data_IF_730079700854
#
_entry.id   IF_730079700854
#
_cell.length_a   1.000
_cell.length_b   1.000
_cell.length_c   1.000
_cell.angle_alpha   90.00
_cell.angle_beta   90.00
_cell.angle_gamma   90.00
#
_symmetry.space_group_name_H-M   'P 1'
#
loop_
_entity.id
_entity.type
_entity.pdbx_description
1 polymer ?
#
# COMPACT_ATOMS: atom_id res chain seq x y z
N UNK A 1 55.61 -41.89 6.25
CA UNK A 1 56.15 -41.72 4.78
C UNK A 1 56.90 -40.33 5.02
N UNK A 2 57.94 -40.04 5.51
CA UNK A 2 58.13 -38.65 5.07
C UNK A 2 59.25 -38.23 4.01
N UNK A 3 59.36 -36.93 3.66
CA UNK A 3 60.13 -36.76 2.78
C UNK A 3 59.75 -35.54 1.80
N UNK A 4 59.97 -34.40 2.73
CA UNK A 4 60.78 -33.23 2.47
C UNK A 4 61.52 -33.09 0.97
N UNK A 5 61.51 -31.97 0.34
CA UNK A 5 62.42 -31.18 -0.13
C UNK A 5 62.11 -29.89 -0.47
N UNK A 6 62.10 -28.66 0.10
CA UNK A 6 62.79 -27.55 0.13
C UNK A 6 63.73 -27.05 -1.26
N UNK A 7 63.25 -25.77 -1.45
CA UNK A 7 64.31 -25.06 -2.10
C UNK A 7 64.05 -23.58 -1.83
N UNK A 8 64.94 -22.65 -0.87
CA UNK A 8 64.71 -21.50 -0.57
C UNK A 8 65.29 -20.51 -1.42
N UNK A 9 64.66 -19.33 -1.74
CA UNK A 9 65.94 -18.12 -2.16
C UNK A 9 65.68 -16.57 -1.40
N UNK A 10 66.27 -16.51 -0.16
CA UNK A 10 66.43 -14.96 0.16
C UNK A 10 66.83 -14.42 -0.81
N UNK A 11 67.20 -12.97 -1.05
CA UNK A 11 66.39 -11.91 0.26
C UNK A 11 66.71 -10.66 -0.53
N UNK A 12 66.76 -9.25 0.21
CA UNK A 12 66.96 -8.22 0.39
C UNK A 12 66.24 -6.79 -0.31
N UNK A 13 65.88 -6.15 0.04
CA UNK A 13 66.00 -4.61 0.37
C UNK A 13 66.02 -3.83 -0.75
N UNK A 14 65.04 -3.26 -1.14
CA UNK A 14 65.44 -1.46 -1.40
C UNK A 14 64.77 -0.42 -0.50
N UNK A 15 64.60 0.66 0.42
CA UNK A 15 64.28 1.27 0.35
C UNK A 15 64.05 2.57 -0.53
N UNK A 16 62.53 3.59 -0.43
CA UNK A 16 62.13 4.08 -1.16
C UNK A 16 60.86 4.92 -0.72
N UNK A 17 61.28 5.83 -0.14
CA UNK A 17 60.50 7.23 0.81
C UNK A 17 59.73 7.91 0.16
N UNK A 18 58.22 8.36 -0.03
CA UNK A 18 57.58 9.43 -0.17
C UNK A 18 56.25 9.34 0.20
N UNK A 19 55.68 10.01 0.77
CA UNK A 19 54.01 10.40 0.58
C UNK A 19 52.94 9.50 1.12
N UNK A 20 52.43 10.00 2.41
CA UNK A 20 51.46 10.79 2.80
C UNK A 20 50.27 10.82 2.00
N UNK A 21 49.46 10.01 2.36
CA UNK A 21 47.98 10.00 2.83
C UNK A 21 47.43 9.19 3.27
N UNK A 22 46.96 9.19 4.47
CA UNK A 22 45.81 8.11 5.18
C UNK A 22 44.55 8.04 4.58
N UNK A 23 44.13 6.96 4.68
CA UNK A 23 42.57 7.06 4.10
C UNK A 23 42.11 6.24 5.40
N UNK A 24 41.33 7.36 6.34
CA UNK A 24 40.68 6.65 8.00
C UNK A 24 40.02 7.94 7.47
N UNK A 25 38.53 7.50 6.50
CA UNK A 25 37.46 7.80 6.41
C UNK A 25 36.52 7.39 5.92
N UNK A 26 36.75 5.88 5.53
CA UNK A 26 35.68 5.26 4.96
C UNK A 26 34.66 4.56 5.75
N UNK A 27 35.27 4.37 7.39
CA UNK A 27 34.86 3.55 8.07
C UNK A 27 33.80 4.19 9.10
N UNK A 28 33.46 4.87 9.47
CA UNK A 28 32.59 5.45 10.23
C UNK A 28 31.15 6.24 9.46
N UNK A 29 30.91 6.12 8.31
CA UNK A 29 29.69 6.17 7.62
C UNK A 29 29.02 4.85 7.80
N UNK A 30 30.15 3.72 7.12
CA UNK A 30 29.45 2.20 7.48
C UNK A 30 29.34 2.13 8.87
N UNK A 31 30.07 2.60 9.87
CA UNK A 31 29.45 2.38 11.17
C UNK A 31 28.77 2.97 11.95
N UNK A 32 28.27 4.63 11.43
CA UNK A 32 27.12 4.75 11.60
C UNK A 32 26.04 3.88 10.94
N UNK A 33 26.00 3.63 10.42
CA UNK A 33 24.52 2.65 9.52
C UNK A 33 24.59 1.36 10.10
N UNK A 34 25.65 0.84 10.64
CA UNK A 34 25.63 -0.44 11.43
C UNK A 34 25.49 -0.57 12.73
N UNK A 35 24.98 0.59 13.96
CA UNK A 35 24.81 1.38 14.82
C UNK A 35 23.23 1.34 15.38
N UNK A 36 22.46 1.84 14.04
CA UNK A 36 20.97 2.15 14.08
C UNK A 36 20.19 0.85 14.00
N UNK A 37 20.90 -0.18 13.89
CA UNK A 37 19.91 -1.31 13.40
C UNK A 37 18.94 -2.21 14.57
N UNK A 38 19.78 -1.78 16.03
CA UNK A 38 18.71 -2.26 17.40
C UNK A 38 17.66 -1.20 17.72
N UNK A 39 16.52 -2.07 17.68
CA UNK A 39 15.51 -1.71 18.67
C UNK A 39 14.67 0.08 18.33
N UNK A 40 14.50 -0.40 17.00
CA UNK A 40 13.20 0.94 16.67
C UNK A 40 11.60 -0.24 16.67
N UNK A 41 11.54 0.18 17.70
CA UNK A 41 10.02 -0.84 18.05
C UNK A 41 8.72 -0.13 17.01
N UNK A 42 9.09 0.03 15.42
CA UNK A 42 8.40 0.65 14.46
C UNK A 42 8.17 -0.66 13.39
N UNK A 43 7.48 -0.12 12.49
CA UNK A 43 7.03 -0.71 11.03
C UNK A 43 8.58 -0.55 10.63
N UNK A 44 8.16 -1.78 9.47
CA UNK A 44 9.58 -2.28 8.66
C UNK A 44 9.88 -1.05 7.24
N UNK A 45 11.36 -0.77 7.73
CA UNK A 45 11.71 0.19 6.53
C UNK A 45 11.25 -0.11 4.90
N UNK A 46 10.40 1.21 4.25
CA UNK A 46 10.18 1.17 3.45
C UNK A 46 11.41 0.65 2.29
N UNK A 47 10.73 0.22 1.16
CA UNK A 47 11.41 -0.69 0.46
C UNK A 47 11.92 0.10 -0.63
N UNK A 48 13.54 0.56 -0.99
CA UNK A 48 14.10 1.07 -1.96
C UNK A 48 13.72 0.47 -3.81
N UNK A 49 12.97 -0.94 -3.55
CA UNK A 49 12.90 -1.90 -4.64
C UNK A 49 11.88 -2.51 -4.82
N UNK A 50 11.15 -3.08 -5.35
CA UNK A 50 10.15 -4.15 -5.50
C UNK A 50 10.79 -5.37 -4.99
N UNK A 51 10.43 -5.96 -4.00
CA UNK A 51 10.99 -7.41 -3.35
C UNK A 51 10.29 -8.21 -3.67
N UNK A 52 10.49 -9.09 -3.85
CA UNK A 52 9.70 -10.61 -4.51
C UNK A 52 8.71 -10.84 -3.60
N UNK A 53 9.16 -10.86 -2.02
CA UNK A 53 7.90 -10.77 -1.19
C UNK A 53 6.69 -9.97 -1.29
N UNK A 54 7.07 -8.91 -1.19
CA UNK A 54 5.78 -7.68 -2.10
C UNK A 54 5.29 -8.11 -3.37
N UNK A 55 6.07 -8.51 -4.26
CA UNK A 55 5.15 -9.25 -5.42
C UNK A 55 3.97 -10.55 -5.44
N UNK A 56 4.56 -11.16 -4.22
CA UNK A 56 4.04 -12.69 -4.00
C UNK A 56 2.84 -12.40 -3.23
N UNK A 57 3.03 -11.12 -2.17
CA UNK A 57 1.60 -10.33 -0.98
C UNK A 57 0.44 -10.23 -2.43
N UNK A 58 0.98 -8.79 -3.17
CA UNK A 58 0.29 -8.01 -4.18
C UNK A 58 -0.17 -9.52 -5.41
N UNK A 59 0.20 -9.84 -6.24
CA UNK A 59 -0.17 -10.42 -6.90
C UNK A 59 -0.50 -12.20 -6.51
N UNK A 60 0.20 -12.74 -5.72
CA UNK A 60 -0.40 -14.39 -5.11
C UNK A 60 -1.22 -14.24 -4.04
N UNK A 61 -1.19 -12.89 -2.92
CA UNK A 61 -2.50 -13.22 -1.74
C UNK A 61 -3.63 -12.26 -2.18
N UNK A 62 -3.58 -11.09 -2.66
CA UNK A 62 -4.27 -10.06 -2.82
C UNK A 62 -4.50 -10.28 -4.69
N UNK A 63 -4.33 -11.36 -5.38
CA UNK A 63 -4.27 -11.30 -6.63
C UNK A 63 -5.41 -12.27 -6.91
N UNK A 64 -4.99 -13.42 -6.79
CA UNK A 64 -5.35 -14.99 -7.29
C UNK A 64 -5.79 -15.15 -6.00
N UNK A 65 -5.34 -15.06 -4.56
CA UNK A 65 -6.31 -15.63 -3.03
C UNK A 65 -7.16 -14.52 -3.90
N UNK A 66 -7.53 -13.89 -3.49
CA UNK A 66 -8.66 -12.67 -3.52
C UNK A 66 -9.57 -12.88 -4.74
N UNK A 67 -9.30 -13.26 -5.92
CA UNK A 67 -9.69 -13.96 -7.23
C UNK A 67 -10.36 -15.05 -6.47
N UNK A 68 -10.03 -16.19 -5.98
CA UNK A 68 -11.08 -17.42 -5.49
C UNK A 68 -11.67 -17.60 -4.24
N UNK A 69 -11.21 -16.32 -3.47
CA UNK A 69 -12.17 -15.78 -2.34
C UNK A 69 -13.56 -15.17 -2.85
N UNK A 70 -12.84 -14.12 -3.38
CA UNK A 70 -14.69 -13.32 -4.24
C UNK A 70 -15.20 -13.89 -5.26
N UNK A 71 -14.64 -14.84 -6.04
CA UNK A 71 -15.40 -15.27 -6.74
C UNK A 71 -16.51 -16.76 -6.12
N UNK A 72 -15.79 -16.89 -4.71
CA UNK A 72 -16.70 -17.77 -3.96
C UNK A 72 -17.50 -17.71 -3.13
N UNK A 73 -17.62 -16.57 -2.81
CA UNK A 73 -18.30 -15.46 -2.16
C UNK A 73 -19.13 -14.81 -3.14
N UNK A 74 -19.22 -14.64 -4.37
CA UNK A 74 -20.59 -14.33 -5.43
C UNK A 74 -21.34 -15.46 -6.22
N UNK A 75 -20.20 -16.73 -5.95
CA UNK A 75 -20.77 -17.88 -6.47
C UNK A 75 -22.17 -18.22 -5.57
N UNK A 76 -21.80 -18.18 -3.95
CA UNK A 76 -22.30 -18.50 -3.02
C UNK A 76 -23.72 -17.80 -2.43
N UNK A 77 -23.84 -16.50 -2.96
CA UNK A 77 -24.68 -15.70 -2.77
C UNK A 77 -25.34 -15.69 -3.83
N UNK A 78 -25.25 -15.74 -5.38
CA UNK A 78 -25.75 -15.84 -6.22
C UNK A 78 -26.69 -17.91 -6.08
N UNK A 79 -26.01 -18.71 -5.47
CA UNK A 79 -26.33 -20.05 -5.31
C UNK A 79 -28.14 -19.86 -4.48
N UNK A 80 -27.66 -19.09 -3.21
CA UNK A 80 -28.64 -19.08 -2.47
C UNK A 80 -29.76 -18.03 -3.27
N UNK A 81 -29.78 -16.57 -3.89
CA UNK A 81 -30.53 -16.01 -4.49
C UNK A 81 -31.71 -16.83 -5.39
N UNK A 82 -30.74 -17.38 -6.26
CA UNK A 82 -31.47 -18.05 -7.15
C UNK A 82 -31.83 -19.11 -7.20
N UNK A 83 -31.17 -20.29 -6.21
CA UNK A 83 -31.98 -21.11 -5.60
C UNK A 83 -33.17 -21.29 -5.02
N UNK A 84 -33.49 -19.68 -4.23
CA UNK A 84 -34.68 -19.97 -2.98
C UNK A 84 -36.14 -19.02 -3.97
N UNK A 85 -35.49 -18.79 -4.84
CA UNK A 85 -36.56 -17.76 -5.72
C UNK A 85 -37.55 -18.39 -6.60
N UNK A 86 -39.06 -18.28 -6.58
CA UNK A 86 -39.72 -18.80 -7.65
C UNK A 86 -39.59 -18.67 -8.92
N UNK A 87 -38.48 -19.07 -9.85
CA UNK A 87 -38.27 -18.97 -10.84
C UNK A 87 -39.35 -19.48 -11.78
N UNK A 88 -40.46 -20.12 -11.45
CA UNK A 88 -41.65 -20.51 -12.53
C UNK A 88 -42.18 -19.42 -12.61
N UNK A 89 -42.88 -18.32 -11.51
CA UNK A 89 -43.02 -17.50 -11.48
C UNK A 89 -42.67 -16.04 -12.03
N UNK A 90 -41.16 -15.91 -11.92
CA UNK A 90 -40.60 -14.82 -12.23
C UNK A 90 -39.23 -15.05 -12.36
N UNK A 91 -38.73 -15.36 -13.80
CA UNK A 91 -37.85 -15.75 -14.40
C UNK A 91 -36.65 -15.18 -14.42
N UNK A 92 -35.62 -15.39 -14.42
CA UNK A 92 -34.53 -14.89 -14.03
C UNK A 92 -34.03 -14.72 -15.74
N UNK A 93 -33.98 -13.28 -15.70
CA UNK A 93 -34.10 -12.42 -17.13
C UNK A 93 -32.28 -11.49 -17.50
N UNK A 94 -32.22 -11.06 -18.52
CA UNK A 94 -30.94 -10.66 -18.57
C UNK A 94 -31.24 -8.75 -17.93
N UNK A 95 -32.26 -8.33 -18.67
CA UNK A 95 -32.54 -6.72 -17.98
C UNK A 95 -34.12 -6.90 -17.17
N UNK A 96 -34.80 -8.00 -17.32
CA UNK A 96 -36.25 -7.40 -16.57
C UNK A 96 -36.02 -7.60 -15.49
N UNK A 97 -36.64 -6.68 -14.71
CA UNK A 97 -36.93 -7.48 -13.16
C UNK A 97 -37.92 -8.01 -13.21
N UNK A 98 -38.56 -8.77 -11.94
CA UNK A 98 -37.59 -8.53 -10.57
C UNK A 98 -36.44 -9.14 -10.63
N UNK A 99 -35.93 -10.53 -11.68
CA UNK A 99 -34.57 -10.95 -11.37
C UNK A 99 -33.56 -10.51 -12.35
N UNK A 100 -33.10 -9.63 -12.43
CA UNK A 100 -32.52 -9.06 -13.11
C UNK A 100 -30.82 -9.38 -13.11
N UNK A 101 -29.88 -10.08 -13.99
CA UNK A 101 -28.63 -10.69 -14.21
C UNK A 101 -27.80 -9.43 -14.38
N UNK A 102 -28.36 -8.37 -15.40
CA UNK A 102 -27.03 -7.08 -15.38
C UNK A 102 -27.34 -6.23 -14.38
N UNK A 103 -28.64 -6.12 -13.83
CA UNK A 103 -28.28 -5.21 -12.56
C UNK A 103 -27.45 -5.53 -11.48
N UNK A 104 -28.27 -6.92 -11.09
CA UNK A 104 -27.39 -7.81 -10.13
C UNK A 104 -25.14 -7.68 -10.17
N UNK A 105 -25.11 -7.75 -11.56
CA UNK A 105 -23.94 -7.49 -11.96
C UNK A 105 -23.38 -6.08 -11.52
N UNK A 106 -23.84 -5.13 -11.84
CA UNK A 106 -23.74 -3.88 -11.62
C UNK A 106 -23.84 -3.18 -9.90
N UNK A 107 -24.66 -4.17 -9.32
CA UNK A 107 -24.43 -3.43 -7.80
C UNK A 107 -23.47 -4.20 -6.97
N UNK A 108 -23.14 -5.91 -7.82
CA UNK A 108 -21.96 -6.85 -7.05
C UNK A 108 -20.84 -5.61 -7.69
N UNK A 109 -20.51 -4.68 -8.57
CA UNK A 109 -19.18 -4.27 -9.34
C UNK A 109 -19.30 -3.04 -8.35
N UNK A 110 -20.21 -2.44 -7.75
CA UNK A 110 -20.44 -1.01 -6.96
C UNK A 110 -20.05 -1.40 -5.59
N UNK A 111 -20.70 -3.06 -5.18
CA UNK A 111 -20.40 -3.06 -3.62
C UNK A 111 -19.16 -3.45 -3.23
N UNK A 112 -18.94 -4.59 -4.54
CA UNK A 112 -17.44 -5.16 -4.02
C UNK A 112 -16.50 -4.20 -4.09
N UNK A 113 -16.60 -3.02 -4.98
CA UNK A 113 -14.87 -2.47 -4.91
C UNK A 113 -15.26 -1.94 -3.49
N UNK A 114 -16.26 -0.86 -3.54
CA UNK A 114 -16.10 0.10 -1.95
C UNK A 114 -15.76 -1.12 -0.34
N UNK A 115 -16.53 -2.22 -0.65
CA UNK A 115 -15.95 -2.89 0.55
C UNK A 115 -14.87 -3.71 0.74
N UNK A 116 -14.21 -4.33 -0.49
CA UNK A 116 -12.99 -4.37 -0.68
C UNK A 116 -11.86 -2.95 -0.22
N UNK A 117 -12.56 -2.17 -0.95
CA UNK A 117 -11.53 -0.95 -0.16
C UNK A 117 -10.92 -0.80 1.45
N UNK A 118 -12.33 -1.23 1.88
CA UNK A 118 -12.19 -0.72 3.27
C UNK A 118 -11.77 -2.75 3.53
N UNK A 119 -11.47 -3.49 3.45
CA UNK A 119 -11.30 -4.73 3.84
C UNK A 119 -9.38 -4.84 3.45
N UNK A 120 -9.03 -4.26 2.11
CA UNK A 120 -7.57 -4.39 2.28
C UNK A 120 -6.79 -3.00 2.81
N UNK A 121 -7.56 -1.47 3.31
CA UNK A 121 -7.08 -0.98 4.13
C UNK A 121 -6.70 -1.43 5.85
N UNK A 122 -7.34 -2.44 6.07
CA UNK A 122 -7.49 -3.19 7.42
C UNK A 122 -6.53 -4.15 6.82
N UNK A 123 -6.22 -5.22 6.32
CA UNK A 123 -5.40 -6.11 6.26
C UNK A 123 -4.43 -5.52 5.58
N UNK A 124 -3.71 -4.73 5.18
CA UNK A 124 -2.50 -4.10 4.92
C UNK A 124 -1.74 -3.57 5.69
N UNK A 125 -2.72 -2.66 6.66
CA UNK A 125 -2.56 -2.24 8.40
C UNK A 125 -2.11 -2.81 8.75
N UNK A 126 -2.77 -4.08 9.53
CA UNK A 126 -2.89 -5.26 10.23
C UNK A 126 -1.21 -6.10 9.83
N UNK A 127 -0.82 -6.23 8.80
CA UNK A 127 0.64 -7.34 8.17
C UNK A 127 1.60 -6.16 8.35
N UNK A 128 1.39 -4.67 7.79
CA UNK A 128 2.31 -3.45 8.37
C UNK A 128 2.88 -3.57 9.88
N UNK A 129 1.69 -3.62 10.55
CA UNK A 129 1.80 -3.58 12.14
C UNK A 129 2.21 -4.97 12.30
N UNK A 130 2.17 -5.89 12.11
CA UNK A 130 2.84 -7.57 12.26
C UNK A 130 4.11 -7.11 11.44
N UNK A 131 4.85 -5.84 11.20
CA UNK A 131 6.03 -6.80 10.28
C UNK A 131 6.33 -7.73 9.10
N UNK A 132 5.11 -8.26 8.71
CA UNK A 132 4.85 -9.37 7.75
C UNK A 132 4.90 -9.03 6.18
N UNK A 133 4.90 -7.67 6.18
CA UNK A 133 4.91 -6.84 4.58
C UNK A 133 6.35 -5.81 4.95
N UNK A 134 6.41 -5.14 3.88
CA UNK A 134 7.38 -3.83 4.15
C UNK A 134 7.00 -2.88 2.98
N UNK A 135 6.47 -1.62 3.35
CA UNK A 135 5.95 -0.34 2.69
C UNK A 135 7.03 -0.44 1.41
N UNK A 136 5.95 0.43 0.33
CA UNK A 136 6.64 0.50 -1.02
C UNK A 136 7.19 2.31 -0.80
N UNK A 137 8.77 2.36 -0.27
CA UNK A 137 9.17 3.52 -0.13
C UNK A 137 9.73 4.15 -1.46
N UNK A 138 9.75 3.68 -2.79
CA UNK A 138 10.75 3.83 -3.64
C UNK A 138 9.92 4.94 -4.68
N UNK A 139 8.55 4.95 -4.16
CA UNK A 139 7.47 6.23 -5.01
C UNK A 139 7.62 7.36 -4.54
N UNK A 140 8.15 8.54 -5.51
CA UNK A 140 7.74 9.70 -4.61
C UNK A 140 6.73 10.34 -4.61
N UNK A 141 6.60 10.85 -3.54
CA UNK A 141 5.01 11.74 -3.18
C UNK A 141 4.44 12.54 -4.37
N UNK A 142 3.61 12.39 -4.78
CA UNK A 142 2.90 13.48 -5.88
C UNK A 142 2.78 14.82 -5.79
N UNK A 143 3.03 15.42 -6.56
CA UNK A 143 3.16 16.86 -6.53
C UNK A 143 1.96 17.86 -6.94
N UNK A 144 0.75 16.98 -7.21
CA UNK A 144 -0.23 17.38 -7.96
C UNK A 144 -1.11 17.27 -6.93
N UNK A 145 -2.27 18.11 -6.62
CA UNK A 145 -3.27 18.37 -5.89
C UNK A 145 -4.37 17.17 -5.85
N UNK A 146 -4.85 16.84 -7.26
CA UNK A 146 -5.67 15.85 -7.29
C UNK A 146 -5.09 14.37 -6.76
N UNK A 147 -4.09 13.96 -7.16
CA UNK A 147 -3.29 12.97 -6.62
C UNK A 147 -3.36 12.91 -5.06
N UNK A 148 -2.55 13.64 -4.42
CA UNK A 148 -2.78 14.10 -3.58
C UNK A 148 -3.75 13.57 -2.60
N UNK A 149 -5.21 14.48 -2.79
CA UNK A 149 -6.73 13.90 -2.50
C UNK A 149 -6.63 12.56 -2.76
N UNK A 150 -6.14 11.77 -3.40
CA UNK A 150 -6.58 10.26 -3.83
C UNK A 150 -5.76 9.60 -3.02
N UNK A 151 -4.70 9.76 -2.26
CA UNK A 151 -3.48 9.12 -1.51
C UNK A 151 -4.23 9.71 0.01
N UNK A 152 -5.03 10.67 0.41
CA UNK A 152 -4.78 11.33 1.91
C UNK A 152 -4.12 12.04 2.00
N UNK A 153 -2.79 12.42 1.45
CA UNK A 153 -2.16 13.44 1.78
C UNK A 153 -2.60 15.16 1.81
N UNK A 154 -1.93 16.14 2.70
CA UNK A 154 -2.70 17.12 3.04
C UNK A 154 -1.54 17.91 1.62
N UNK A 155 -2.81 19.02 1.36
CA UNK A 155 -2.58 19.89 0.02
C UNK A 155 -1.21 20.62 0.33
N UNK A 156 -0.04 21.02 -0.93
CA UNK A 156 1.43 21.47 -0.56
C UNK A 156 1.30 22.93 0.08
N UNK A 157 0.01 23.53 -0.02
CA UNK A 157 0.32 24.75 0.62
C UNK A 157 0.35 25.06 2.27
N UNK A 158 -0.07 23.86 2.71
CA UNK A 158 -0.14 23.41 4.41
C UNK A 158 1.03 22.97 4.54
N UNK A 159 2.23 22.97 3.82
CA UNK A 159 3.60 22.20 4.47
C UNK A 159 4.77 23.66 4.03
N UNK A 160 4.12 24.77 3.63
CA UNK A 160 4.85 25.92 3.59
C UNK A 160 4.57 27.00 4.52
N UNK A 161 3.02 26.53 4.99
CA UNK A 161 2.92 27.27 6.57
C UNK A 161 2.88 27.06 7.66
N UNK A 162 3.50 25.81 7.64
CA UNK A 162 3.89 24.95 9.04
C UNK A 162 4.82 25.88 9.71
N UNK A 163 5.93 26.87 9.12
CA UNK A 163 7.02 27.47 9.66
C UNK A 163 6.10 28.88 10.38
N UNK A 164 5.21 29.25 10.05
CA UNK A 164 4.99 30.43 10.33
C UNK A 164 3.19 30.51 10.82
N UNK A 165 2.69 31.16 11.69
CA UNK A 165 1.60 31.44 11.85
C UNK A 165 0.49 30.12 12.94
N UNK A 166 0.53 31.12 14.07
CA UNK A 166 -0.25 32.31 14.97
C UNK A 166 -1.55 31.63 14.81
N UNK A 167 -2.51 31.43 16.23
CA UNK A 167 -3.90 30.83 16.30
C UNK A 167 -4.67 31.49 15.56
N UNK A 168 -5.27 31.00 14.25
CA UNK A 168 -5.85 30.76 13.77
C UNK A 168 -7.77 30.26 14.19
N UNK A 169 -8.56 30.81 14.28
CA UNK A 169 -9.87 30.18 14.78
C UNK A 169 -10.08 29.19 14.59
N UNK A 170 -10.25 28.02 14.95
CA UNK A 170 -10.25 26.90 14.16
C UNK A 170 -12.36 27.07 13.67
N UNK A 171 -12.21 26.99 12.54
CA UNK A 171 -13.63 26.35 12.13
C UNK A 171 -14.25 24.81 12.49
N UNK A 172 -14.78 24.36 13.14
CA UNK A 172 -14.68 23.40 13.75
C UNK A 172 -15.81 22.22 12.72
N UNK A 173 -15.40 21.40 12.16
CA UNK A 173 -15.49 20.76 11.38
C UNK A 173 -16.77 19.95 11.42
N UNK A 174 -18.59 20.23 10.71
CA UNK A 174 -19.69 19.76 11.32
C UNK A 174 -20.09 18.82 11.13
N UNK A 175 -19.43 17.79 10.34
CA UNK A 175 -19.09 16.56 10.60
C UNK A 175 -17.97 15.87 11.58
N UNK A 176 -18.34 14.57 12.00
CA UNK A 176 -17.21 14.26 12.82
C UNK A 176 -16.66 13.26 11.68
N UNK A 177 -15.22 13.60 12.47
CA UNK A 177 -14.01 13.27 11.39
C UNK A 177 -13.99 11.60 10.86
N UNK A 178 -14.35 10.66 11.47
CA UNK A 178 -14.67 9.03 11.23
C UNK A 178 -15.63 9.54 10.04
N UNK A 179 -17.04 9.70 9.89
CA UNK A 179 -18.00 9.53 9.00
C UNK A 179 -16.87 10.16 7.92
N UNK A 180 -16.35 11.40 7.50
CA UNK A 180 -15.35 11.84 6.48
C UNK A 180 -14.23 11.00 5.80
N UNK A 181 -13.56 10.43 6.83
CA UNK A 181 -13.13 8.86 6.12
C UNK A 181 -13.41 7.83 6.03
N UNK A 182 -14.90 7.76 6.27
CA UNK A 182 -15.52 6.66 5.60
C UNK A 182 -16.25 6.77 4.26
N UNK A 183 -16.84 8.07 4.12
CA UNK A 183 -17.01 8.75 3.09
C UNK A 183 -15.91 8.80 1.84
N UNK A 184 -14.65 9.36 2.41
CA UNK A 184 -13.65 9.40 1.11
C UNK A 184 -13.17 8.16 0.90
N UNK A 185 -13.23 7.46 1.88
CA UNK A 185 -12.69 5.87 1.69
C UNK A 185 -13.72 5.01 0.42
N UNK A 186 -14.78 5.01 0.74
CA UNK A 186 -16.22 4.84 0.06
C UNK A 186 -15.95 5.12 -1.64
N UNK A 187 -15.86 6.62 -1.35
CA UNK A 187 -15.57 7.39 -2.66
C UNK A 187 -14.18 6.60 -3.56
N UNK A 188 -13.24 6.26 -3.15
CA UNK A 188 -11.80 5.35 -3.68
C UNK A 188 -12.18 4.55 -4.48
N UNK A 189 -12.76 3.75 -3.49
CA UNK A 189 -13.49 2.31 -3.61
C UNK A 189 -14.58 2.09 -4.83
N UNK A 190 -15.39 3.66 -5.04
CA UNK A 190 -16.18 3.86 -5.91
C UNK A 190 -15.37 3.94 -7.79
N UNK A 191 -14.42 4.97 -7.40
CA UNK A 191 -13.57 5.60 -8.84
C UNK A 191 -13.01 3.69 -8.73
N UNK A 192 -12.76 2.89 -8.56
CA UNK A 192 -12.38 1.51 -8.75
C UNK A 192 -13.57 1.14 -9.78
N UNK A 193 -15.09 1.41 -8.52
CA UNK A 193 -15.81 0.58 -8.91
C UNK A 193 -15.98 0.68 -10.55
N UNK A 194 -16.44 2.38 -10.65
CA UNK A 194 -16.67 3.05 -12.36
C UNK A 194 -16.17 2.87 -13.17
N UNK A 195 -14.29 2.79 -12.94
CA UNK A 195 -13.24 1.76 -14.47
C UNK A 195 -14.20 0.25 -14.07
N UNK A 196 -14.40 -0.79 -12.99
CA UNK A 196 -14.90 -2.10 -13.39
C UNK A 196 -15.97 -2.29 -13.90
N UNK A 197 -16.94 -1.19 -13.73
CA UNK A 197 -18.45 -0.82 -14.14
C UNK A 197 -18.17 -1.02 -15.96
N UNK A 198 -17.49 0.21 -16.71
CA UNK A 198 -17.10 0.53 -17.23
C UNK A 198 -16.47 -0.60 -18.44
N UNK A 199 -15.28 -1.32 -17.88
CA UNK A 199 -14.95 -2.75 -18.60
C UNK A 199 -15.39 -3.67 -18.27
N UNK A 200 -16.42 -4.25 -17.23
CA UNK A 200 -16.65 -5.98 -17.04
C UNK A 200 -17.80 -5.96 -17.13
N UNK A 201 -19.08 -4.57 -16.72
CA UNK A 201 -20.50 -4.54 -17.42
C UNK A 201 -20.90 -5.04 -18.43
N UNK A 202 -20.21 -4.39 -19.89
CA UNK A 202 -20.99 -4.30 -20.68
C UNK A 202 -20.15 -5.88 -21.36
N UNK A 203 -18.96 -6.30 -21.28
CA UNK A 203 -18.18 -7.77 -21.29
C UNK A 203 -19.56 -8.30 -20.75
N UNK A 204 -19.55 -8.30 -19.77
CA UNK A 204 -20.82 -9.65 -19.25
C UNK A 204 -21.71 -9.92 -19.79
N UNK A 205 -22.62 -8.04 -19.94
CA UNK A 205 -24.04 -8.18 -20.94
C UNK A 205 -23.99 -8.90 -21.93
N UNK A 206 -22.54 -9.07 -22.71
CA UNK A 206 -22.03 -9.26 -23.87
C UNK A 206 -22.52 -10.91 -23.88
N UNK A 207 -21.27 -11.20 -23.25
CA UNK A 207 -21.19 -12.67 -22.87
C UNK A 207 -22.77 -13.29 -22.39
N UNK A 208 -23.40 -13.07 -22.02
CA UNK A 208 -24.76 -13.32 -21.30
C UNK A 208 -25.84 -13.52 -22.24
N UNK A 209 -25.84 -12.21 -23.36
CA UNK A 209 -26.47 -12.71 -24.61
C UNK A 209 -26.14 -13.91 -25.55
N UNK A 210 -25.00 -14.58 -25.76
CA UNK A 210 -24.96 -15.39 -25.97
C UNK A 210 -24.56 -16.95 -25.36
N UNK A 211 -25.24 -17.08 -24.40
CA UNK A 211 -25.59 -18.27 -23.38
C UNK A 211 -26.75 -18.46 -22.70
N UNK A 212 -27.86 -17.30 -23.00
CA UNK A 212 -28.93 -16.90 -22.49
C UNK A 212 -29.81 -17.59 -24.07
N UNK A 213 -30.90 -18.21 -23.50
CA UNK A 213 -32.35 -18.49 -24.46
C UNK A 213 -33.01 -16.70 -24.56
N UNK A 214 -33.43 -17.12 -26.01
CA UNK A 214 -33.75 -15.46 -26.33
C UNK A 214 -35.15 -16.21 -26.49
N UNK A 215 -36.11 -14.85 -25.11
CA UNK A 215 -37.94 -15.12 -24.95
C UNK A 215 -38.09 -13.46 -25.18
N UNK A 216 -38.77 -13.58 -26.61
CA UNK A 216 -39.23 -12.29 -26.20
C UNK A 216 -38.29 -11.37 -27.03
N UNK A 217 -38.22 -9.93 -26.26
CA UNK A 217 -37.43 -9.12 -26.17
C UNK A 217 -36.28 -9.02 -24.92
N UNK A 218 -35.87 -10.50 -24.49
CA UNK A 218 -35.33 -10.48 -23.10
C UNK A 218 -34.33 -11.84 -23.88
N UNK A 219 -33.32 -12.19 -22.48
CA UNK A 219 -32.50 -13.18 -22.40
C UNK A 219 -33.32 -14.02 -21.56
N UNK A 220 -33.43 -15.20 -21.45
CA UNK A 220 -33.82 -16.03 -20.34
C UNK A 220 -32.65 -17.57 -19.81
N UNK A 221 -32.58 -17.18 -18.34
CA UNK A 221 -31.63 -18.33 -18.05
C UNK A 221 -32.35 -19.44 -16.77
N UNK A 222 -31.58 -20.51 -17.10
CA UNK A 222 -32.17 -21.43 -16.00
C UNK A 222 -31.69 -20.53 -14.77
N UNK A 223 -32.23 -21.42 -13.13
CA UNK A 223 -32.04 -20.87 -12.58
C UNK A 223 -30.48 -21.89 -11.66
N UNK A 224 -30.17 -22.92 -12.16
CA UNK A 224 -28.92 -23.42 -11.92
C UNK A 224 -28.08 -22.95 -12.66
N UNK A 225 -26.48 -22.98 -12.46
CA UNK A 225 -25.02 -23.19 -12.97
C UNK A 225 -24.69 -22.19 -13.57
N UNK A 226 -26.02 -21.52 -14.36
CA UNK A 226 -25.23 -20.39 -15.16
C UNK A 226 -25.16 -18.77 -14.66
N UNK A 227 -26.41 -18.56 -13.90
CA UNK A 227 -26.40 -17.24 -12.55
C UNK A 227 -24.99 -17.62 -12.18
N UNK A 228 -24.78 -18.90 -11.19
CA UNK A 228 -23.77 -18.77 -10.09
C UNK A 228 -22.76 -19.07 -10.58
N UNK A 229 -22.15 -19.49 -12.25
CA UNK A 229 -20.70 -19.22 -12.42
C UNK A 229 -20.77 -17.53 -13.00
N UNK A 230 -21.16 -17.01 -13.78
CA UNK A 230 -21.39 -16.23 -14.20
C UNK A 230 -20.62 -15.14 -13.19
N UNK A 231 -21.54 -15.05 -11.89
CA UNK A 231 -21.38 -14.29 -10.37
C UNK A 231 -19.79 -14.42 -10.18
N UNK A 232 -19.12 -15.99 -10.05
CA UNK A 232 -18.25 -16.13 -9.35
C UNK A 232 -17.28 -15.79 -10.07
N UNK A 233 -17.32 -16.21 -11.61
CA UNK A 233 -16.32 -15.75 -13.01
C UNK A 233 -16.25 -14.40 -12.48
N UNK A 234 -17.42 -13.05 -12.71
CA UNK A 234 -17.09 -11.54 -12.31
C UNK A 234 -16.71 -11.08 -11.17
N UNK A 235 -16.95 -11.99 -10.21
CA UNK A 235 -16.58 -11.26 -8.61
C UNK A 235 -14.77 -11.96 -8.88
N UNK A 236 -14.32 -13.05 -9.05
CA UNK A 236 -13.05 -13.25 -9.12
C UNK A 236 -12.54 -12.50 -10.09
N UNK A 237 -12.49 -12.19 -11.25
CA UNK A 237 -11.93 -11.06 -12.21
C UNK A 237 -12.34 -10.24 -11.71
N UNK A 238 -13.13 -9.60 -11.10
CA UNK A 238 -13.56 -8.18 -10.44
C UNK A 238 -12.09 -8.11 -9.74
N UNK A 239 -12.20 -9.24 -8.42
CA UNK A 239 -11.09 -9.21 -7.47
C UNK A 239 -9.98 -9.07 -8.32
N UNK A 240 -9.79 -10.00 -8.92
CA UNK A 240 -8.30 -10.17 -9.61
C UNK A 240 -7.70 -8.76 -10.19
N UNK A 241 -8.52 -7.89 -10.15
CA UNK A 241 -8.46 -6.77 -11.22
C UNK A 241 -7.66 -5.54 -9.95
N UNK A 242 -9.09 -6.03 -9.07
CA UNK A 242 -8.61 -4.62 -8.03
C UNK A 242 -7.83 -4.92 -6.96
N UNK A 243 -7.93 -6.03 -6.26
CA UNK A 243 -7.61 -6.45 -5.06
C UNK A 243 -6.15 -5.53 -4.97
N UNK A 244 -5.37 -6.48 -6.10
CA UNK A 244 -3.49 -5.92 -5.68
C UNK A 244 -3.26 -4.21 -6.28
N UNK A 245 -4.61 -3.72 -6.73
CA UNK A 245 -4.35 -2.57 -7.48
C UNK A 245 -3.97 -1.40 -5.75
N UNK A 246 -5.71 -2.07 -4.90
CA UNK A 246 -5.35 -1.45 -3.63
C UNK A 246 -4.43 -1.31 -2.20
N UNK A 247 -4.36 -2.84 -2.88
CA UNK A 247 -2.97 -3.07 -2.10
C UNK A 247 -1.66 -2.25 -1.72
N UNK A 248 -1.43 -2.06 -3.56
CA UNK A 248 -0.56 -1.48 -3.85
C UNK A 248 -1.00 -0.28 -3.38
N UNK A 249 -2.27 0.58 -3.38
CA UNK A 249 -1.84 1.90 -2.96
C UNK A 249 -1.77 2.13 -1.75
N UNK A 250 -2.36 1.26 -0.50
CA UNK A 250 -2.16 1.03 0.64
C UNK A 250 -0.58 1.19 1.10
N UNK A 251 -0.02 -0.17 0.48
CA UNK A 251 1.53 -0.20 0.46
C UNK A 251 2.48 1.08 0.14
N UNK A 252 1.45 1.57 -0.90
CA UNK A 252 3.01 3.49 -1.38
C UNK A 252 2.30 4.22 -0.23
N UNK A 253 1.16 4.42 0.14
CA UNK A 253 1.16 5.31 1.16
C UNK A 253 1.63 5.08 2.38
N UNK A 254 1.37 3.88 2.80
CA UNK A 254 2.38 3.80 4.19
C UNK A 254 3.76 3.82 3.96
N UNK A 255 4.49 3.62 2.79
CA UNK A 255 5.97 3.89 2.22
C UNK A 255 6.28 5.15 2.76
N UNK A 256 5.22 6.44 2.05
CA UNK A 256 5.03 7.94 2.49
C UNK A 256 4.88 7.99 3.66
N UNK A 257 3.97 7.83 4.65
CA UNK A 257 4.09 8.33 5.83
C UNK A 257 5.20 7.53 6.66
N UNK A 258 5.70 6.43 6.40
CA UNK A 258 7.18 5.85 6.48
C UNK A 258 8.35 6.83 6.99
N UNK A 259 8.05 7.18 5.72
CA UNK A 259 9.46 8.22 5.48
C UNK A 259 9.41 9.58 5.72
N UNK A 260 8.03 9.98 6.14
CA UNK A 260 7.85 11.04 6.80
C UNK A 260 8.41 11.03 8.28
N UNK A 261 8.33 10.27 9.23
CA UNK A 261 8.15 9.79 10.46
C UNK A 261 9.75 9.64 10.78
N UNK A 262 10.43 9.13 9.57
CA UNK A 262 11.53 8.96 9.84
C UNK A 262 12.53 10.05 9.50
N UNK A 263 12.13 11.30 8.47
CA UNK A 263 12.93 12.26 8.31
C UNK A 263 12.31 13.05 9.75
N UNK A 264 11.34 13.40 9.73
CA UNK A 264 11.16 13.87 11.17
C UNK A 264 11.53 13.38 12.45
N UNK A 265 12.17 12.33 12.86
CA UNK A 265 12.91 11.97 13.68
C UNK A 265 14.63 12.14 13.50
N UNK A 266 14.44 12.21 12.37
CA UNK A 266 16.51 12.37 11.72
C UNK A 266 16.55 13.53 12.08
N UNK A 267 15.64 14.87 11.84
CA UNK A 267 15.79 16.18 12.78
C UNK A 267 15.71 16.44 14.00
N UNK A 268 14.65 15.87 14.53
CA UNK A 268 14.86 15.58 15.91
C UNK A 268 16.12 15.85 16.53
N UNK A 269 16.68 14.48 15.95
CA UNK A 269 18.47 13.84 16.66
C UNK A 269 18.97 14.84 16.49
N UNK A 270 18.92 15.47 14.93
CA UNK A 270 20.04 16.78 14.89
C UNK A 270 19.80 17.77 15.67
N UNK A 271 18.55 18.12 15.97
CA UNK A 271 18.72 18.99 16.55
C UNK A 271 19.17 19.29 18.24
N UNK A 272 18.45 18.42 18.75
CA UNK A 272 19.01 17.63 20.01
C UNK A 272 20.83 17.95 20.24
N UNK A 273 21.24 17.08 19.19
CA UNK A 273 23.28 17.11 19.03
C UNK A 273 23.29 18.21 18.91
N UNK A 274 22.61 19.41 18.50
CA UNK A 274 23.26 20.79 17.83
C UNK A 274 23.32 21.55 19.61
N UNK A 275 22.03 21.16 19.80
CA UNK A 275 21.75 21.49 21.15
C UNK A 275 23.10 20.88 22.27
N UNK A 276 23.03 19.87 22.60
CA UNK A 276 23.89 19.34 23.17
C UNK A 276 25.43 19.66 23.19
N UNK A 277 25.90 20.11 21.66
CA UNK A 277 27.33 21.02 21.41
C UNK A 277 27.02 22.01 21.80
N UNK A 278 26.34 22.97 21.51
CA UNK A 278 26.30 24.30 22.24
C UNK A 278 26.16 24.39 23.77
N UNK A 279 25.73 23.61 24.52
CA UNK A 279 25.60 23.49 26.18
C UNK A 279 26.74 23.05 26.28
N UNK A 280 27.47 22.43 25.68
CA UNK A 280 29.13 21.87 26.12
C UNK A 280 29.81 23.01 25.56
N UNK A 281 29.79 23.92 24.94
CA UNK A 281 30.74 24.79 24.27
C UNK A 281 30.03 25.90 25.65
N UNK A 282 29.00 26.13 25.86
CA UNK A 282 28.74 27.38 27.49
C UNK A 282 29.50 27.06 28.29
N UNK A 283 29.33 25.58 28.62
CA UNK A 283 30.15 24.84 29.95
C UNK A 283 31.46 24.83 29.82
N UNK A 284 32.20 25.06 28.58
CA UNK A 284 33.42 25.05 28.40
C UNK A 284 34.01 26.38 28.67
N UNK A 285 33.52 27.39 28.12
CA UNK A 285 33.80 29.05 28.23
C UNK A 285 33.41 29.25 30.18
N UNK A 286 32.68 28.74 30.52
CA UNK A 286 32.23 29.29 31.67
C UNK A 286 33.48 28.75 32.93
N UNK A 287 34.13 27.24 32.69
CA UNK A 287 35.23 26.72 33.07
C UNK A 287 36.53 27.85 32.56
N UNK A 288 36.93 28.10 31.62
CA UNK A 288 37.74 28.90 31.44
C UNK A 288 37.78 30.43 32.74
N UNK A 289 36.91 31.06 32.20
CA UNK A 289 36.47 32.39 32.81
C UNK A 289 36.74 32.16 34.76
N UNK A 290 36.29 30.64 34.91
CA UNK A 290 36.53 30.84 36.30
C UNK A 290 37.95 30.30 37.11
N UNK A 291 38.81 29.77 36.21
CA UNK A 291 40.32 28.95 36.08
C UNK A 291 40.78 30.64 35.68
N UNK A 292 40.26 31.63 35.06
CA UNK A 292 41.43 33.18 34.85
C UNK A 292 41.29 33.85 36.12
N UNK A 293 39.83 34.20 37.11
CA UNK A 293 39.63 34.77 38.72
C UNK A 293 40.19 33.70 39.94
#
# INVERSE_FOLDING_TARGET
MLTTAQLETQGLNAQGSSGILKPDNLGEEEREQRGDDSDNEGRLKPSLQFTGHQLFYVFGLDGIGAMALSGGVNFALAYVMYTTQDTIKNPIRLFQLPNTLSGDAAVTIIVQCILTWFVEMGLVSYDLSKRSVQPIGFVPEPSHQWLRWLFFLPPVSDLSDSEVEEEEPQRKPTVPPVLTTIVQGALRGFILAVVGFLLLWPLSVGVLTTVGERDGGDWRYKDRWTPQAFKAILGGVLGLLTTPLMALFWLIKAGWEGNDERAEARDSRRSQYAEAERMNARSSRQSRYMAEV
#
